data_IF_715671599691
#
_entry.id   IF_715671599691
#
_cell.length_a   1.000
_cell.length_b   1.000
_cell.length_c   1.000
_cell.angle_alpha   90.00
_cell.angle_beta   90.00
_cell.angle_gamma   90.00
#
_symmetry.space_group_name_H-M   'P 1'
#
loop_
_entity.id
_entity.type
_entity.pdbx_description
1 polymer ?
#
# COMPACT_ATOMS: atom_id res chain seq x y z
N UNK A 1 28.94 45.76 38.79
CA UNK A 1 27.60 45.49 38.36
C UNK A 1 27.43 45.35 37.42
N UNK A 2 26.95 43.68 36.46
CA UNK A 2 27.03 44.05 35.08
C UNK A 2 25.22 44.69 34.37
N UNK A 3 25.35 45.27 33.84
CA UNK A 3 24.53 45.71 32.61
C UNK A 3 24.56 45.48 31.37
N UNK A 4 23.12 45.20 30.73
CA UNK A 4 22.97 45.20 29.62
C UNK A 4 22.42 45.94 28.82
N UNK A 5 23.06 46.91 27.79
CA UNK A 5 22.52 47.87 26.83
C UNK A 5 21.51 47.12 25.86
N UNK A 6 20.23 47.89 26.12
CA UNK A 6 19.48 47.60 25.18
C UNK A 6 18.79 48.32 24.00
N UNK A 7 19.73 47.50 22.82
CA UNK A 7 19.41 47.89 21.59
C UNK A 7 18.08 47.18 20.58
N UNK A 8 17.96 47.73 20.04
CA UNK A 8 16.62 46.72 18.51
C UNK A 8 17.33 45.54 18.02
N UNK A 9 17.07 44.53 18.19
CA UNK A 9 17.48 43.09 17.94
C UNK A 9 16.72 42.83 17.69
N UNK A 10 16.67 41.69 16.33
CA UNK A 10 16.04 40.62 15.50
C UNK A 10 15.74 39.58 17.02
N UNK A 11 14.38 39.64 17.10
CA UNK A 11 14.22 37.93 18.00
C UNK A 11 13.38 36.59 17.28
N UNK A 12 14.10 35.86 17.58
CA UNK A 12 14.08 34.71 17.04
C UNK A 12 13.59 33.23 18.06
N UNK A 13 12.30 32.95 18.26
CA UNK A 13 11.47 31.69 19.10
C UNK A 13 11.94 30.07 17.94
N UNK A 14 12.69 29.54 18.30
CA UNK A 14 12.64 27.92 17.44
C UNK A 14 12.91 27.44 18.48
N UNK A 15 12.09 26.14 17.55
CA UNK A 15 11.97 24.61 18.31
C UNK A 15 12.72 23.96 17.75
N UNK A 16 13.63 22.87 18.29
CA UNK A 16 14.25 22.51 17.55
C UNK A 16 13.97 20.66 17.59
N UNK A 17 13.55 20.25 16.57
CA UNK A 17 13.14 18.62 16.52
C UNK A 17 13.64 17.92 15.47
N UNK A 18 13.95 16.97 15.70
CA UNK A 18 14.88 15.70 14.61
C UNK A 18 13.21 15.09 14.25
N UNK A 19 13.44 14.83 13.18
CA UNK A 19 12.46 14.25 11.94
C UNK A 19 13.77 13.14 11.17
N UNK A 20 12.69 12.62 10.43
CA UNK A 20 13.01 11.49 9.10
C UNK A 20 12.32 11.92 7.53
N UNK A 21 13.36 11.82 7.00
CA UNK A 21 12.39 12.21 5.55
C UNK A 21 12.06 10.81 4.82
N UNK A 22 10.98 11.68 4.72
CA UNK A 22 9.93 10.24 4.07
C UNK A 22 9.40 10.43 2.46
N UNK A 23 9.27 9.83 1.68
CA UNK A 23 8.37 10.04 0.22
C UNK A 23 6.90 10.54 0.54
N UNK A 24 6.32 11.51 0.07
CA UNK A 24 4.69 11.81 0.40
C UNK A 24 4.14 11.04 -0.40
N UNK A 25 4.24 9.80 -1.35
CA UNK A 25 3.75 8.76 -2.10
C UNK A 25 4.53 7.51 -1.77
N UNK A 26 4.23 6.46 -1.76
CA UNK A 26 5.09 4.92 -2.05
C UNK A 26 4.14 3.77 -3.01
N UNK A 27 4.48 3.55 -3.60
CA UNK A 27 4.00 2.78 -4.25
C UNK A 27 4.17 1.36 -3.67
N UNK A 28 3.43 0.73 -3.01
CA UNK A 28 4.01 -1.00 -2.44
C UNK A 28 3.82 -1.75 -3.63
N UNK A 29 4.67 -3.01 -3.63
CA UNK A 29 4.71 -3.69 -4.20
C UNK A 29 4.83 -5.20 -3.64
N UNK A 30 3.49 -5.56 -3.76
CA UNK A 30 2.99 -6.97 -3.04
C UNK A 30 3.04 -8.21 -3.70
N UNK A 31 3.36 -8.97 -3.26
CA UNK A 31 3.28 -10.60 -3.56
C UNK A 31 1.47 -11.01 -3.82
N UNK A 32 1.18 -12.08 -4.48
CA UNK A 32 -0.11 -12.57 -4.32
C UNK A 32 -0.15 -13.39 -3.44
N UNK A 33 -1.97 -13.35 -2.77
CA UNK A 33 -2.24 -14.41 -1.92
C UNK A 33 -1.86 -15.46 -2.12
N UNK A 34 -0.87 -16.28 -2.60
CA UNK A 34 -0.58 -17.75 -2.24
C UNK A 34 0.11 -18.79 -1.62
N UNK A 35 0.24 -20.02 -1.39
CA UNK A 35 1.12 -20.85 -0.72
C UNK A 35 1.92 -20.99 -1.61
N UNK A 36 2.88 -21.37 -0.48
CA UNK A 36 4.42 -21.81 -0.96
C UNK A 36 4.98 -20.82 -1.98
N UNK A 37 5.26 -19.60 -2.07
CA UNK A 37 5.62 -18.39 -2.48
C UNK A 37 7.69 -18.53 -2.53
N UNK A 38 8.24 -18.60 -3.21
CA UNK A 38 9.68 -18.17 -2.70
C UNK A 38 9.75 -17.34 -3.77
N UNK A 39 10.75 -16.72 -3.61
CA UNK A 39 11.70 -15.26 -4.24
C UNK A 39 12.75 -16.14 -4.75
N UNK A 40 12.60 -15.81 -6.00
CA UNK A 40 13.75 -16.62 -7.00
C UNK A 40 14.96 -15.08 -7.12
N UNK A 41 14.23 -14.12 -7.83
CA UNK A 41 14.91 -13.19 -7.93
C UNK A 41 14.40 -11.30 -7.42
N UNK A 42 15.09 -10.86 -7.02
CA UNK A 42 15.04 -9.46 -6.19
C UNK A 42 15.88 -8.31 -6.27
N UNK A 43 15.59 -7.31 -7.32
CA UNK A 43 15.89 -5.87 -7.29
C UNK A 43 17.26 -5.87 -6.02
N UNK A 44 18.30 -5.12 -6.54
CA UNK A 44 19.06 -4.30 -5.53
C UNK A 44 17.84 -3.36 -4.85
N UNK A 45 18.62 -3.08 -3.41
CA UNK A 45 18.35 -1.73 -2.81
C UNK A 45 18.64 -0.67 -2.99
N UNK A 46 18.21 0.20 -3.05
CA UNK A 46 18.73 0.86 -4.21
C UNK A 46 18.40 1.59 -5.53
N UNK A 47 18.74 0.02 -5.95
CA UNK A 47 18.47 0.01 -7.85
C UNK A 47 17.32 1.08 -8.28
N UNK A 48 17.63 2.10 -9.27
CA UNK A 48 16.73 2.37 -10.10
C UNK A 48 16.04 1.75 -11.12
N UNK A 49 14.76 1.59 -11.02
CA UNK A 49 14.17 0.78 -12.37
C UNK A 49 13.02 1.58 -12.80
N UNK A 50 12.19 1.25 -14.08
CA UNK A 50 12.04 2.21 -15.29
C UNK A 50 10.62 1.68 -15.16
N UNK A 51 9.35 1.98 -15.47
CA UNK A 51 8.06 1.31 -15.51
C UNK A 51 7.86 0.33 -16.56
N UNK A 52 7.41 -0.83 -15.93
CA UNK A 52 7.39 -2.26 -16.78
C UNK A 52 8.60 -3.36 -16.33
N UNK A 53 9.93 -3.14 -15.74
CA UNK A 53 11.22 -3.56 -15.49
C UNK A 53 10.70 -4.49 -14.09
N UNK A 54 11.24 -5.89 -14.62
CA UNK A 54 10.82 -6.79 -13.13
C UNK A 54 11.59 -6.48 -12.52
N UNK A 55 10.87 -6.14 -10.61
CA UNK A 55 11.65 -6.32 -9.68
C UNK A 55 11.39 -7.36 -9.20
N UNK A 56 10.86 -7.94 -8.72
CA UNK A 56 10.92 -9.55 -8.09
C UNK A 56 10.15 -10.71 -8.81
N UNK A 57 10.90 -11.61 -9.35
CA UNK A 57 10.39 -13.23 -9.50
C UNK A 57 9.80 -13.78 -8.10
N UNK A 58 8.57 -14.39 -8.32
CA UNK A 58 8.26 -15.21 -7.34
C UNK A 58 8.24 -17.07 -7.86
N UNK A 59 8.32 -17.97 -7.17
CA UNK A 59 8.08 -19.24 -7.91
C UNK A 59 7.09 -20.29 -6.96
N UNK A 60 6.02 -20.34 -7.16
CA UNK A 60 5.36 -21.80 -6.27
C UNK A 60 5.33 -23.13 -7.31
N UNK A 61 6.34 -23.93 -6.92
CA UNK A 61 6.56 -25.44 -7.03
C UNK A 61 5.22 -26.13 -7.25
N UNK A 62 4.27 -25.63 -6.22
CA UNK A 62 3.06 -26.24 -6.17
C UNK A 62 2.15 -25.90 -7.11
N UNK A 63 1.94 -24.91 -7.38
CA UNK A 63 1.34 -23.80 -8.30
C UNK A 63 1.70 -24.74 -9.96
N UNK A 64 2.87 -24.65 -10.04
CA UNK A 64 3.64 -25.37 -11.40
C UNK A 64 3.06 -26.73 -11.89
N UNK A 65 3.20 -27.55 -10.50
CA UNK A 65 2.74 -28.52 -10.51
C UNK A 65 1.30 -28.49 -11.21
N UNK A 66 0.41 -27.61 -10.25
CA UNK A 66 -0.94 -27.74 -10.61
C UNK A 66 -1.64 -27.14 -12.26
N UNK A 67 -0.55 -26.54 -12.79
CA UNK A 67 -0.93 -25.91 -13.74
C UNK A 67 -0.61 -27.34 -15.26
N UNK A 68 0.91 -27.77 -14.70
CA UNK A 68 0.95 -29.07 -15.44
C UNK A 68 -0.48 -30.63 -15.33
N UNK A 69 -0.56 -30.49 -14.25
CA UNK A 69 -1.71 -31.74 -13.80
C UNK A 69 -3.21 -31.09 -14.50
N UNK A 70 -3.40 -29.91 -14.88
CA UNK A 70 -4.67 -29.07 -15.23
C UNK A 70 -4.86 -29.41 -17.03
N UNK A 71 -3.64 -29.35 -17.38
CA UNK A 71 -2.99 -29.30 -19.02
C UNK A 71 -3.00 -30.85 -19.39
N UNK A 72 -2.19 -31.88 -18.50
CA UNK A 72 -2.15 -33.04 -18.92
C UNK A 72 -3.93 -33.87 -18.62
N UNK A 73 -4.66 -33.44 -18.05
CA UNK A 73 -6.53 -33.57 -17.82
C UNK A 73 -6.90 -32.76 -18.88
N UNK A 74 -6.54 -31.70 -19.17
CA UNK A 74 -7.45 -31.21 -20.50
C UNK A 74 -7.05 -31.56 -21.53
N UNK A 75 -6.01 -32.32 -22.56
CA UNK A 75 -5.56 -33.67 -23.24
C UNK A 75 -6.49 -34.35 -23.15
N UNK A 76 -6.54 -35.03 -21.73
CA UNK A 76 -7.20 -36.38 -21.73
C UNK A 76 -8.67 -35.88 -22.32
N UNK A 77 -9.16 -35.08 -21.38
CA UNK A 77 -10.65 -34.60 -21.75
C UNK A 77 -10.68 -34.57 -23.68
N UNK A 78 -9.65 -34.13 -23.89
CA UNK A 78 -9.86 -33.56 -25.85
C UNK A 78 -10.12 -35.26 -26.22
N UNK A 79 -9.28 -35.44 -25.88
CA UNK A 79 -9.07 -37.02 -26.85
C UNK A 79 -10.23 -37.85 -26.76
N UNK A 80 -10.79 -37.76 -25.16
CA UNK A 80 -12.06 -38.79 -25.19
C UNK A 80 -13.65 -37.88 -25.27
N UNK A 81 -13.22 -36.70 -25.97
CA UNK A 81 -14.02 -36.02 -26.66
C UNK A 81 -14.04 -36.62 -28.30
N UNK A 82 -12.59 -36.77 -28.66
CA UNK A 82 -12.26 -37.45 -30.38
C UNK A 82 -12.89 -38.98 -30.21
N UNK A 83 -12.56 -39.61 -29.59
CA UNK A 83 -12.99 -41.19 -29.46
C UNK A 83 -14.50 -41.24 -28.84
N UNK A 84 -15.25 -40.34 -28.17
CA UNK A 84 -17.09 -39.99 -27.95
C UNK A 84 -17.16 -40.14 -29.56
N UNK A 85 -16.85 -38.89 -29.97
CA UNK A 85 -17.30 -38.86 -31.62
C UNK A 85 -17.45 -39.79 -32.95
N UNK A 86 -16.25 -40.16 -32.92
CA UNK A 86 -15.88 -41.38 -33.44
C UNK A 86 -16.85 -42.65 -33.18
N UNK A 87 -17.32 -43.11 -31.84
CA UNK A 87 -18.00 -44.40 -31.29
C UNK A 87 -19.75 -43.99 -31.99
N UNK A 88 -19.75 -42.84 -31.52
CA UNK A 88 -21.26 -41.95 -32.00
C UNK A 88 -21.35 -42.10 -33.33
N UNK A 89 -20.33 -41.47 -33.98
CA UNK A 89 -20.22 -41.59 -35.51
C UNK A 89 -20.37 -43.23 -36.00
N UNK A 90 -19.90 -44.17 -35.30
CA UNK A 90 -19.89 -45.66 -35.81
C UNK A 90 -21.15 -45.90 -35.78
N UNK A 91 -22.06 -45.68 -34.52
CA UNK A 91 -23.22 -46.22 -33.82
C UNK A 91 -23.67 -45.93 -35.26
N UNK A 92 -24.45 -44.40 -35.74
CA UNK A 92 -25.16 -44.17 -36.03
C UNK A 92 -25.11 -43.93 -37.46
N UNK A 93 -24.01 -44.53 -38.19
CA UNK A 93 -23.67 -45.30 -39.63
C UNK A 93 -24.18 -46.51 -39.48
N UNK A 94 -23.63 -47.26 -38.48
CA UNK A 94 -24.68 -48.64 -38.64
C UNK A 94 -26.12 -48.59 -38.39
N UNK A 95 -26.87 -47.82 -37.95
CA UNK A 95 -28.09 -47.66 -37.65
C UNK A 95 -28.74 -47.20 -38.88
N UNK A 96 -27.81 -46.02 -39.92
CA UNK A 96 -27.86 -45.74 -41.60
C UNK A 96 -28.43 -47.17 -42.22
N UNK A 97 -27.16 -47.17 -42.23
CA UNK A 97 -26.97 -49.22 -42.86
C UNK A 97 -28.37 -49.67 -42.59
N UNK A 98 -28.62 -49.88 -41.90
CA UNK A 98 -30.04 -50.62 -41.78
C UNK A 98 -30.92 -50.33 -42.38
N UNK A 99 -31.73 -48.24 -42.02
CA UNK A 99 -32.29 -48.12 -42.45
C UNK A 99 -32.22 -47.97 -43.83
N UNK A 100 -31.18 -47.89 -44.69
CA UNK A 100 -30.92 -48.42 -46.21
C UNK A 100 -31.71 -49.35 -46.71
N UNK A 101 -30.77 -50.54 -45.78
CA UNK A 101 -31.55 -52.17 -46.59
C UNK A 101 -32.60 -51.80 -45.43
N UNK A 102 -33.32 -51.80 -45.05
CA UNK A 102 -34.71 -51.94 -44.51
C UNK A 102 -35.75 -51.16 -45.91
N UNK A 103 -35.03 -50.14 -46.30
CA UNK A 103 -36.07 -49.04 -47.71
C UNK A 103 -35.73 -49.84 -48.56
N UNK A 104 -34.69 -50.72 -48.68
CA UNK A 104 -34.80 -51.45 -49.90
C UNK A 104 -35.43 -52.85 -49.77
N UNK A 105 -35.44 -53.60 -48.37
CA UNK A 105 -36.79 -54.66 -48.07
C UNK A 105 -37.98 -54.30 -48.33
N UNK A 106 -38.47 -52.98 -47.29
CA UNK A 106 -39.49 -51.92 -48.65
C UNK A 106 -40.07 -52.12 -49.64
N UNK A 107 -38.81 -51.60 -50.49
CA UNK A 107 -39.60 -51.27 -51.96
C UNK A 107 -39.78 -53.09 -52.81
N UNK A 108 -39.03 -53.89 -51.90
CA UNK A 108 -38.98 -55.36 -53.00
C UNK A 108 -40.08 -55.32 -52.54
N UNK A 109 -40.49 -55.76 -51.21
CA UNK A 109 -42.09 -56.36 -50.86
C UNK A 109 -43.44 -55.27 -51.09
N UNK A 110 -42.80 -53.93 -51.86
CA UNK A 110 -44.26 -53.39 -52.55
C UNK A 110 -44.00 -53.96 -54.01
N UNK A 111 -42.92 -54.15 -55.05
CA UNK A 111 -42.62 -54.44 -55.63
C UNK A 111 -43.67 -56.03 -56.06
N UNK A 112 -43.28 -56.84 -54.83
CA UNK A 112 -44.02 -57.85 -54.60
C UNK A 112 -45.18 -57.74 -54.45
N UNK A 113 -46.29 -56.53 -54.08
CA UNK A 113 -47.89 -56.06 -53.61
C UNK A 113 -48.14 -56.10 -55.09
N UNK A 114 -47.46 -55.49 -55.82
CA UNK A 114 -48.14 -55.31 -57.31
C UNK A 114 -48.16 -56.72 -58.09
N UNK A 115 -47.77 -57.23 -57.54
CA UNK A 115 -48.07 -58.78 -58.51
C UNK A 115 -49.35 -59.68 -57.74
N UNK A 116 -50.17 -58.49 -56.78
CA UNK A 116 -50.99 -59.37 -56.13
C UNK A 116 -52.07 -60.12 -57.04
N UNK A 117 -52.37 -59.33 -58.14
CA UNK A 117 -53.69 -60.16 -59.28
C UNK A 117 -53.81 -60.98 -59.32
N UNK A 118 -52.67 -62.10 -59.45
CA UNK A 118 -52.09 -63.52 -60.16
C UNK A 118 -51.93 -64.26 -59.13
N UNK A 119 -52.26 -63.80 -57.60
CA UNK A 119 -51.78 -65.20 -56.58
C UNK A 119 -52.74 -65.40 -55.87
N UNK A 120 -53.42 -66.81 -54.99
CA UNK A 120 -53.94 -67.02 -54.00
C UNK A 120 -53.98 -66.16 -53.08
N UNK A 121 -55.31 -66.47 -52.32
CA UNK A 121 -55.95 -65.32 -51.06
C UNK A 121 -55.27 -65.36 -49.77
N UNK A 122 -54.29 -66.49 -49.26
CA UNK A 122 -53.62 -66.92 -48.80
C UNK A 122 -52.24 -66.12 -49.29
N UNK A 123 -51.73 -66.46 -49.38
CA UNK A 123 -50.51 -65.73 -50.72
C UNK A 123 -50.02 -63.83 -50.32
N UNK A 124 -52.01 -63.35 -51.11
CA UNK A 124 -51.96 -61.79 -50.37
C UNK A 124 -52.00 -61.77 -49.09
N UNK A 125 -52.32 -61.92 -48.07
CA UNK A 125 -51.74 -61.94 -46.63
C UNK A 125 -50.67 -61.91 -46.11
N UNK A 126 -50.04 -63.42 -46.92
CA UNK A 126 -48.59 -63.21 -46.21
C UNK A 126 -47.93 -62.24 -47.04
N UNK A 127 -48.16 -61.41 -48.54
CA UNK A 127 -47.12 -60.31 -48.76
C UNK A 127 -47.81 -59.21 -47.92
N UNK A 128 -48.75 -58.75 -47.62
CA UNK A 128 -49.56 -57.81 -46.77
C UNK A 128 -48.81 -57.92 -45.29
N UNK A 129 -48.55 -59.07 -44.53
CA UNK A 129 -48.01 -59.10 -43.53
C UNK A 129 -46.62 -58.36 -43.47
N UNK A 130 -46.09 -59.17 -44.98
CA UNK A 130 -44.52 -58.73 -44.68
C UNK A 130 -44.61 -57.22 -44.85
N UNK A 131 -45.23 -56.51 -45.66
CA UNK A 131 -44.81 -54.88 -45.83
C UNK A 131 -45.41 -54.58 -44.81
N UNK A 132 -46.45 -54.70 -43.58
CA UNK A 132 -47.02 -54.19 -42.69
C UNK A 132 -45.60 -54.78 -41.74
N UNK A 133 -44.91 -55.91 -41.37
CA UNK A 133 -43.88 -55.92 -40.99
C UNK A 133 -42.49 -54.89 -41.05
N UNK A 134 -42.46 -54.88 -42.55
CA UNK A 134 -41.13 -54.07 -43.15
C UNK A 134 -41.28 -52.61 -43.03
N UNK A 135 -42.96 -51.97 -43.07
CA UNK A 135 -43.18 -50.62 -42.40
C UNK A 135 -42.87 -50.34 -41.14
N UNK A 136 -43.38 -51.04 -39.99
CA UNK A 136 -43.13 -51.25 -38.51
C UNK A 136 -41.64 -51.16 -38.57
N UNK A 137 -41.04 -51.90 -39.03
CA UNK A 137 -39.73 -51.95 -38.96
C UNK A 137 -38.95 -50.56 -38.88
N UNK A 138 -39.53 -50.58 -40.09
CA UNK A 138 -39.03 -49.10 -40.44
C UNK A 138 -39.09 -47.74 -39.63
N UNK A 139 -40.26 -47.58 -39.07
CA UNK A 139 -40.87 -46.91 -37.99
C UNK A 139 -40.00 -46.89 -36.84
N UNK A 140 -39.89 -48.16 -36.72
CA UNK A 140 -38.47 -48.32 -35.24
C UNK A 140 -37.24 -47.81 -35.40
N UNK A 141 -36.72 -48.13 -36.75
CA UNK A 141 -35.27 -47.69 -37.14
C UNK A 141 -35.14 -46.51 -37.54
N UNK A 142 -36.27 -45.32 -37.70
CA UNK A 142 -36.12 -44.03 -37.31
C UNK A 142 -36.34 -43.66 -36.18
N UNK A 143 -36.76 -43.97 -35.68
CA UNK A 143 -37.29 -43.83 -33.72
C UNK A 143 -35.53 -43.91 -33.20
N UNK A 144 -35.40 -45.37 -33.23
CA UNK A 144 -33.97 -45.64 -32.79
C UNK A 144 -32.85 -44.58 -33.27
N UNK A 145 -32.96 -44.32 -34.32
CA UNK A 145 -32.15 -43.56 -35.34
C UNK A 145 -31.79 -42.04 -34.53
N UNK A 146 -32.90 -41.14 -34.72
CA UNK A 146 -33.07 -40.20 -34.08
C UNK A 146 -32.79 -39.84 -32.50
N UNK A 147 -33.41 -41.41 -32.00
CA UNK A 147 -32.96 -41.00 -30.27
C UNK A 147 -31.74 -41.03 -30.20
N UNK A 148 -31.02 -42.02 -30.65
CA UNK A 148 -29.34 -42.29 -30.65
C UNK A 148 -28.82 -40.64 -31.14
N UNK A 149 -29.29 -40.19 -31.88
CA UNK A 149 -28.53 -38.97 -32.79
C UNK A 149 -28.85 -38.14 -31.51
N UNK A 150 -30.14 -37.77 -31.07
CA UNK A 150 -29.95 -37.04 -29.94
C UNK A 150 -29.47 -37.16 -28.61
N UNK A 151 -29.69 -38.26 -28.53
CA UNK A 151 -28.16 -38.59 -27.03
C UNK A 151 -26.81 -38.42 -27.64
N UNK A 152 -26.85 -38.69 -28.76
CA UNK A 152 -25.02 -38.33 -29.30
C UNK A 152 -24.40 -37.30 -29.25
N UNK A 153 -25.64 -35.98 -29.93
CA UNK A 153 -25.44 -34.47 -29.89
C UNK A 153 -25.51 -33.94 -28.28
N UNK A 154 -26.19 -34.57 -27.42
CA UNK A 154 -26.24 -34.26 -25.89
C UNK A 154 -25.02 -34.25 -25.07
N UNK A 155 -24.55 -35.82 -25.31
CA UNK A 155 -23.48 -36.61 -24.82
C UNK A 155 -22.04 -35.51 -25.16
N UNK A 156 -21.96 -35.16 -26.48
CA UNK A 156 -20.96 -34.56 -27.54
C UNK A 156 -21.10 -33.27 -26.92
N UNK A 157 -22.31 -32.40 -26.56
CA UNK A 157 -22.24 -31.17 -25.66
C UNK A 157 -22.28 -30.84 -24.30
N UNK A 158 -22.33 -32.07 -23.47
CA UNK A 158 -21.80 -32.42 -22.48
C UNK A 158 -20.51 -32.14 -22.04
N UNK A 159 -19.47 -32.81 -23.13
CA UNK A 159 -18.15 -32.97 -22.96
C UNK A 159 -17.26 -32.05 -23.51
N UNK A 160 -18.25 -30.98 -24.53
CA UNK A 160 -17.20 -29.45 -25.02
C UNK A 160 -17.70 -28.66 -23.94
N UNK A 161 -18.82 -28.84 -22.70
CA UNK A 161 -18.56 -28.19 -21.72
C UNK A 161 -17.89 -28.02 -20.77
N UNK A 162 -17.33 -29.70 -20.40
CA UNK A 162 -16.41 -30.26 -19.55
C UNK A 162 -14.75 -29.52 -19.76
N UNK A 163 -14.97 -29.42 -21.06
CA UNK A 163 -13.50 -29.31 -21.63
C UNK A 163 -13.45 -27.58 -21.61
N UNK A 164 -14.42 -26.84 -21.55
CA UNK A 164 -14.37 -25.27 -21.86
C UNK A 164 -13.91 -25.13 -20.37
N UNK A 165 -15.00 -25.26 -19.09
CA UNK A 165 -14.58 -25.65 -17.96
C UNK A 165 -13.22 -26.05 -17.30
N UNK A 166 -12.88 -26.84 -17.93
CA UNK A 166 -11.13 -27.05 -17.91
C UNK A 166 -10.03 -26.03 -18.24
N UNK A 167 -10.37 -25.89 -19.37
CA UNK A 167 -9.85 -24.63 -20.53
C UNK A 167 -9.69 -23.09 -19.54
N UNK A 168 -10.98 -23.06 -18.95
CA UNK A 168 -11.38 -21.19 -17.75
C UNK A 168 -10.35 -21.86 -16.67
N UNK A 169 -10.37 -23.50 -16.06
CA UNK A 169 -9.66 -23.08 -14.97
C UNK A 169 -7.87 -22.90 -15.46
N UNK A 170 -7.59 -23.88 -16.43
CA UNK A 170 -6.11 -23.92 -16.49
C UNK A 170 -6.02 -22.43 -16.89
N UNK A 171 -6.69 -21.38 -17.58
CA UNK A 171 -6.32 -20.43 -17.93
C UNK A 171 -6.36 -19.22 -17.09
N UNK A 172 -6.63 -19.45 -16.03
CA UNK A 172 -6.84 -18.67 -13.94
C UNK A 172 -6.11 -19.10 -13.56
N UNK A 173 -5.43 -20.38 -13.33
CA UNK A 173 -3.90 -20.65 -13.16
C UNK A 173 -2.95 -20.23 -13.49
N UNK A 174 -2.71 -20.18 -14.91
CA UNK A 174 -1.80 -19.23 -15.77
C UNK A 174 -1.45 -18.13 -15.80
N UNK A 175 -2.91 -17.43 -15.59
CA UNK A 175 -2.73 -15.80 -15.21
C UNK A 175 -1.70 -15.47 -13.54
N UNK A 176 -2.79 -16.59 -12.64
CA UNK A 176 -2.03 -16.82 -11.42
C UNK A 176 -0.61 -16.96 -11.20
N UNK A 177 0.03 -17.66 -12.44
CA UNK A 177 1.34 -18.14 -12.89
C UNK A 177 2.31 -16.55 -13.25
N UNK A 178 1.62 -16.17 -14.16
CA UNK A 178 2.05 -14.69 -14.61
C UNK A 178 2.22 -13.61 -13.38
N UNK A 179 0.87 -14.03 -12.52
CA UNK A 179 1.20 -12.88 -11.80
C UNK A 179 2.48 -12.91 -10.35
N UNK A 180 3.27 -14.12 -10.37
CA UNK A 180 4.46 -14.10 -9.62
C UNK A 180 5.59 -13.26 -10.46
N UNK A 181 5.64 -12.53 -11.46
CA UNK A 181 6.40 -11.33 -12.08
C UNK A 181 6.13 -10.49 -11.63
N UNK A 182 6.52 -9.37 -10.48
CA UNK A 182 6.63 -8.36 -9.77
C UNK A 182 6.88 -6.96 -10.85
N UNK A 183 6.45 -6.46 -11.34
CA UNK A 183 6.95 -5.39 -12.04
C UNK A 183 6.68 -3.90 -11.88
N UNK A 184 7.92 -3.39 -12.11
CA UNK A 184 7.63 -1.66 -11.45
C UNK A 184 6.35 -1.13 -11.98
N UNK A 185 5.67 -0.15 -11.18
CA UNK A 185 3.87 0.66 -11.94
C UNK A 185 4.51 1.94 -12.30
N UNK A 186 6.09 2.43 -11.86
CA UNK A 186 6.63 3.32 -12.61
C UNK A 186 8.15 3.65 -12.67
N UNK A 187 8.40 4.53 -12.86
CA UNK A 187 9.96 4.75 -12.84
C UNK A 187 10.20 5.01 -11.07
N UNK A 188 11.33 4.74 -10.36
CA UNK A 188 11.53 4.97 -9.15
C UNK A 188 12.53 3.85 -8.83
N UNK A 189 13.18 4.25 -7.47
CA UNK A 189 14.51 3.88 -6.70
C UNK A 189 13.48 2.65 -5.95
N UNK A 190 14.23 1.31 -6.23
CA UNK A 190 13.31 0.21 -5.43
C UNK A 190 13.96 0.17 -3.62
N UNK A 191 12.92 0.13 -2.43
CA UNK A 191 13.15 -0.18 -1.05
C UNK A 191 13.19 -1.47 -0.69
N UNK A 192 13.61 -2.28 0.02
CA UNK A 192 13.44 -3.33 0.64
C UNK A 192 12.57 -3.03 1.51
N UNK A 193 11.40 -3.87 1.99
CA UNK A 193 11.26 -3.82 3.32
C UNK A 193 10.95 -4.90 4.17
N UNK A 194 11.04 -4.42 5.26
CA UNK A 194 11.03 -5.44 6.59
C UNK A 194 9.99 -5.86 7.46
N UNK A 195 10.06 -6.81 6.51
CA UNK A 195 8.29 -7.82 7.32
C UNK A 195 8.78 -7.51 8.99
N UNK A 196 7.54 -7.45 9.74
CA UNK A 196 7.51 -7.31 11.19
C UNK A 196 7.53 -8.52 11.56
N UNK A 197 8.36 -9.21 11.93
CA UNK A 197 8.79 -10.62 12.90
C UNK A 197 7.36 -10.77 13.66
N UNK A 198 7.13 -11.91 13.17
CA UNK A 198 5.91 -13.02 13.66
C UNK A 198 6.07 -14.37 13.83
N UNK A 199 5.86 -14.65 15.33
CA UNK A 199 6.00 -15.77 16.13
C UNK A 199 4.80 -16.62 15.61
N UNK A 200 4.77 -17.63 14.66
CA UNK A 200 3.58 -18.67 14.60
C UNK A 200 3.82 -19.69 14.94
N UNK A 201 3.17 -20.37 16.03
CA UNK A 201 3.06 -21.78 16.69
C UNK A 201 1.92 -22.17 15.51
N UNK A 202 2.02 -23.42 14.81
CA UNK A 202 0.84 -24.12 14.60
C UNK A 202 0.45 -25.33 15.79
N UNK A 203 -0.92 -25.90 16.02
CA UNK A 203 -1.42 -26.82 16.41
C UNK A 203 -0.39 -28.26 16.12
N UNK A 204 0.71 -28.39 15.17
CA UNK A 204 1.20 -29.45 15.14
C UNK A 204 2.67 -29.10 15.71
N UNK A 205 3.39 -28.50 16.37
CA UNK A 205 4.25 -28.07 17.06
C UNK A 205 5.58 -27.51 16.65
N UNK A 206 5.52 -27.10 15.04
CA UNK A 206 6.18 -25.88 14.64
C UNK A 206 6.35 -24.90 15.07
N UNK A 207 7.10 -24.27 15.78
CA UNK A 207 7.24 -23.19 15.90
C UNK A 207 8.70 -22.29 15.08
N UNK A 208 7.97 -20.85 14.78
CA UNK A 208 9.08 -20.69 13.11
C UNK A 208 8.25 -18.91 13.59
N UNK A 209 9.85 -18.16 13.62
CA UNK A 209 9.93 -16.66 13.11
C UNK A 209 9.96 -16.35 11.88
N UNK A 210 8.55 -15.96 11.45
CA UNK A 210 8.26 -15.04 9.83
C UNK A 210 8.62 -13.33 10.34
N UNK A 211 9.51 -13.28 9.36
CA UNK A 211 9.42 -11.58 9.35
C UNK A 211 11.02 -11.54 8.76
N UNK A 212 11.32 -10.37 9.10
CA UNK A 212 12.49 -9.64 8.75
C UNK A 212 13.03 -9.32 7.08
N UNK A 213 14.04 -8.74 6.61
CA UNK A 213 14.19 -8.35 5.45
C UNK A 213 14.01 -9.12 4.66
N UNK A 214 13.14 -9.80 3.30
CA UNK A 214 12.68 -10.02 2.66
C UNK A 214 13.77 -10.29 1.66
N UNK A 215 14.30 -11.53 1.02
CA UNK A 215 15.37 -11.90 0.37
C UNK A 215 15.44 -12.99 -0.49
N UNK A 216 16.64 -13.21 -1.73
CA UNK A 216 16.16 -14.36 -2.17
C UNK A 216 16.56 -15.53 -1.56
N UNK A 217 15.46 -16.72 -1.48
CA UNK A 217 15.21 -17.98 -1.07
C UNK A 217 14.27 -17.59 0.18
N UNK A 218 13.77 -16.25 0.14
CA UNK A 218 12.48 -16.30 1.63
C UNK A 218 11.56 -17.00 1.17
N UNK A 219 10.96 -17.50 1.78
CA UNK A 219 9.35 -17.87 1.89
C UNK A 219 8.46 -16.98 2.36
N UNK A 220 7.46 -17.03 1.59
CA UNK A 220 5.93 -16.01 1.45
C UNK A 220 5.33 -16.29 2.02
N UNK A 221 4.49 -15.61 3.40
CA UNK A 221 2.98 -16.86 4.01
C UNK A 221 2.09 -16.22 3.56
N UNK A 222 0.99 -16.58 3.07
CA UNK A 222 0.07 -16.77 2.70
C UNK A 222 -1.38 -15.97 3.35
N UNK A 223 -0.61 -15.59 4.38
CA UNK A 223 -1.51 -14.97 5.67
C UNK A 223 -1.42 -14.01 5.65
N UNK A 224 -0.18 -13.22 6.00
CA UNK A 224 0.45 -12.21 5.77
C UNK A 224 0.84 -11.33 4.45
N UNK A 225 0.03 -9.60 4.56
CA UNK A 225 0.04 -8.86 3.57
C UNK A 225 1.45 -8.95 2.98
N UNK A 226 2.59 -10.04 2.06
CA UNK A 226 3.18 -10.03 2.14
C UNK A 226 4.04 -8.78 1.18
N UNK A 227 4.05 -7.50 1.71
CA UNK A 227 4.66 -6.37 1.01
C UNK A 227 6.31 -6.63 0.85
N UNK A 228 6.59 -6.74 -0.38
CA UNK A 228 8.17 -7.45 -0.88
C UNK A 228 8.78 -6.57 -0.84
N UNK A 229 8.39 -5.30 -1.79
CA UNK A 229 9.10 -4.34 -2.18
C UNK A 229 8.12 -2.80 -1.97
N UNK A 230 9.29 -1.61 -1.97
CA UNK A 230 8.82 -0.10 -1.66
C UNK A 230 9.35 -0.07 -2.80
N UNK A 231 8.25 1.37 -3.58
CA UNK A 231 9.00 2.29 -4.49
C UNK A 231 9.02 3.83 -3.99
N UNK A 232 9.46 4.30 -3.18
CA UNK A 232 9.16 5.69 -3.12
C UNK A 232 8.87 6.77 -4.25
N UNK A 233 8.36 7.89 -4.45
CA UNK A 233 7.98 8.81 -5.38
C UNK A 233 9.25 9.95 -4.56
N UNK A 234 10.16 9.81 -5.15
CA UNK A 234 11.33 11.30 -4.54
C UNK A 234 11.27 12.63 -5.07
N UNK A 235 10.14 12.63 -6.13
CA UNK A 235 9.85 14.14 -6.42
C UNK A 235 8.72 14.81 -5.17
N UNK A 236 8.43 14.22 -4.31
CA UNK A 236 7.98 15.00 -3.67
C UNK A 236 8.18 14.31 -1.89
N UNK A 237 9.05 15.07 -0.97
CA UNK A 237 9.48 14.54 0.02
C UNK A 237 8.76 15.26 0.90
N UNK A 238 8.70 14.60 2.16
CA UNK A 238 8.36 15.40 3.51
C UNK A 238 8.68 14.86 4.45
N UNK A 239 8.74 15.36 5.83
CA UNK A 239 9.85 15.36 6.88
C UNK A 239 8.88 14.63 8.18
N UNK A 240 8.81 13.89 8.67
CA UNK A 240 8.12 13.42 9.88
C UNK A 240 9.00 13.49 11.02
N UNK A 241 8.68 14.15 11.94
CA UNK A 241 8.85 14.96 13.16
C UNK A 241 8.49 14.08 14.27
N UNK A 242 9.32 14.05 15.46
CA UNK A 242 8.76 13.77 16.82
C UNK A 242 8.60 14.64 17.83
N UNK A 243 7.47 15.16 18.33
CA UNK A 243 7.52 16.29 19.25
C UNK A 243 7.03 15.77 20.37
N UNK A 244 7.09 16.16 21.76
CA UNK A 244 6.92 16.07 22.98
C UNK A 244 5.46 16.73 23.29
N UNK A 245 4.64 16.31 23.86
CA UNK A 245 3.38 16.72 24.23
C UNK A 245 3.56 18.34 24.69
N UNK A 246 4.64 18.43 25.52
CA UNK A 246 4.80 20.13 26.10
C UNK A 246 4.70 21.01 25.17
N UNK A 247 5.42 20.63 23.99
CA UNK A 247 6.21 21.30 22.71
C UNK A 247 5.14 21.34 21.96
N UNK A 248 4.12 19.98 21.60
CA UNK A 248 3.50 20.28 21.01
C UNK A 248 1.80 21.06 20.16
N UNK A 249 1.56 21.66 21.95
CA UNK A 249 0.27 22.56 21.93
C UNK A 249 1.00 24.01 21.58
N UNK A 250 2.47 24.34 21.15
CA UNK A 250 2.58 25.98 20.91
C UNK A 250 3.36 25.31 19.42
N UNK A 251 3.12 24.15 18.89
CA UNK A 251 3.38 24.38 17.43
C UNK A 251 1.59 24.75 16.33
N UNK A 252 1.86 25.66 15.53
CA UNK A 252 0.51 25.77 15.01
C UNK A 252 0.87 25.24 13.12
N UNK A 253 -0.23 25.03 12.67
CA UNK A 253 -0.20 24.79 11.04
C UNK A 253 0.47 25.85 10.22
N UNK A 254 1.30 25.59 9.42
CA UNK A 254 2.08 26.85 8.23
C UNK A 254 3.12 27.45 8.95
N UNK A 255 3.66 27.10 10.44
CA UNK A 255 4.82 27.65 10.99
C UNK A 255 6.10 27.82 9.94
N UNK A 256 6.92 28.61 9.43
CA UNK A 256 8.07 28.17 8.75
C UNK A 256 8.70 27.05 9.72
N UNK A 257 9.77 26.31 8.47
CA UNK A 257 10.33 25.66 9.47
C UNK A 257 11.79 25.74 8.48
N UNK A 258 13.06 25.70 9.28
CA UNK A 258 14.15 25.66 8.41
C UNK A 258 14.74 24.58 8.39
N UNK A 259 14.73 23.59 7.80
CA UNK A 259 15.39 22.59 7.35
C UNK A 259 16.74 21.88 7.14
N UNK A 260 17.63 21.08 8.00
CA UNK A 260 19.13 20.49 7.65
C UNK A 260 19.02 18.91 8.15
N UNK A 261 19.43 18.58 6.42
CA UNK A 261 19.72 16.98 6.67
C UNK A 261 21.18 16.83 6.89
N UNK A 262 21.33 15.14 8.12
CA UNK A 262 22.27 15.15 8.50
C UNK A 262 23.60 14.79 7.68
N UNK A 263 22.66 14.00 6.86
CA UNK A 263 23.71 13.30 6.20
C UNK A 263 24.72 13.34 4.81
N UNK A 264 24.02 14.67 4.77
CA UNK A 264 24.49 15.56 3.15
C UNK A 264 24.91 16.99 3.81
N UNK A 265 26.26 17.07 3.27
CA UNK A 265 27.08 18.05 3.87
C UNK A 265 26.23 19.37 3.45
N UNK A 266 25.95 20.47 4.68
CA UNK A 266 25.33 21.12 4.30
C UNK A 266 24.28 21.78 3.86
N UNK A 267 23.39 20.32 3.17
CA UNK A 267 21.89 20.20 2.61
C UNK A 267 21.14 21.27 3.34
N UNK A 268 20.58 22.27 3.22
CA UNK A 268 19.42 23.15 4.01
C UNK A 268 18.64 23.53 2.69
N UNK A 269 17.61 23.23 3.51
CA UNK A 269 16.00 23.59 2.76
C UNK A 269 14.94 23.87 3.48
N UNK A 270 13.81 24.86 3.29
CA UNK A 270 12.92 25.39 3.83
C UNK A 270 11.72 24.69 3.40
N UNK A 271 10.84 24.49 4.90
CA UNK A 271 9.22 24.32 4.72
C UNK A 271 7.95 24.40 5.56
N UNK A 272 6.94 24.45 5.70
CA UNK A 272 5.96 24.60 6.42
C UNK A 272 5.69 23.13 7.35
N UNK A 273 5.04 23.95 8.48
CA UNK A 273 4.29 22.72 9.32
C UNK A 273 2.76 22.43 8.21
N UNK A 274 2.95 21.34 7.83
CA UNK A 274 1.27 20.91 7.03
C UNK A 274 0.53 20.00 8.26
N UNK A 275 0.71 18.98 8.81
CA UNK A 275 0.22 18.16 9.51
C UNK A 275 0.23 17.89 10.93
N UNK A 276 -0.31 18.25 11.80
CA UNK A 276 -0.40 17.75 13.23
C UNK A 276 -1.00 16.19 13.64
N UNK A 277 -0.30 15.09 14.12
CA UNK A 277 -1.29 13.69 14.52
C UNK A 277 -2.22 14.35 15.84
N UNK A 278 -2.93 13.57 15.89
CA UNK A 278 -3.80 13.79 16.77
C UNK A 278 -3.49 12.56 17.75
N UNK A 279 -2.57 11.36 17.07
CA UNK A 279 -2.39 10.28 18.29
C UNK A 279 -0.92 10.67 18.51
N UNK A 280 -0.88 10.22 20.02
CA UNK A 280 0.85 10.13 20.21
C UNK A 280 1.11 8.88 20.75
N UNK A 281 2.47 8.68 20.33
CA UNK A 281 2.90 7.11 20.92
C UNK A 281 3.68 7.46 21.76
N UNK A 282 3.32 6.86 22.44
CA UNK A 282 4.41 6.51 23.85
C UNK A 282 5.67 5.79 23.51
N UNK A 283 6.49 6.50 23.69
CA UNK A 283 7.96 5.98 23.65
C UNK A 283 8.67 5.55 25.06
N UNK A 284 8.94 4.83 25.68
CA UNK A 284 9.44 3.67 26.73
C UNK A 284 10.75 3.31 26.90
N UNK A 285 11.65 4.42 27.67
CA UNK A 285 13.24 4.58 27.69
C UNK A 285 13.32 3.57 28.35
N UNK A 286 14.65 2.98 28.05
CA UNK A 286 15.43 1.82 29.48
C UNK A 286 15.27 2.37 31.22
N UNK A 287 15.23 3.85 30.69
CA UNK A 287 15.08 4.48 32.26
C UNK A 287 14.15 4.35 32.87
N UNK A 288 13.03 4.06 32.30
CA UNK A 288 11.34 3.47 33.03
C UNK A 288 10.46 4.85 32.83
N UNK A 289 11.58 5.83 32.05
CA UNK A 289 10.22 6.81 31.81
C UNK A 289 9.70 7.04 30.44
N UNK A 290 8.04 7.33 30.50
CA UNK A 290 7.59 7.14 29.36
C UNK A 290 7.13 8.74 28.75
N UNK A 291 7.68 8.96 27.55
CA UNK A 291 7.54 10.29 27.04
C UNK A 291 6.46 9.86 25.66
N UNK A 292 5.47 10.95 26.08
CA UNK A 292 4.36 11.11 24.68
C UNK A 292 4.75 11.85 23.90
N UNK A 293 5.18 11.21 22.72
CA UNK A 293 5.41 11.99 21.45
C UNK A 293 4.49 11.87 20.28
N UNK A 294 4.08 13.61 19.81
CA UNK A 294 3.64 13.63 18.67
C UNK A 294 4.08 13.75 17.27
N UNK A 295 3.19 12.66 16.29
CA UNK A 295 4.08 13.10 14.85
C UNK A 295 3.67 14.81 14.39
N UNK A 296 4.96 15.32 13.92
CA UNK A 296 4.55 16.08 12.74
C UNK A 296 4.82 15.91 11.45
N UNK A 297 3.81 16.44 10.67
CA UNK A 297 4.63 16.30 9.16
C UNK A 297 4.78 17.42 8.59
N UNK A 298 5.37 17.84 8.04
CA UNK A 298 6.52 19.11 7.51
C UNK A 298 6.62 19.22 6.27
N UNK A 299 6.41 19.98 4.81
CA UNK A 299 6.85 20.10 4.05
C UNK A 299 8.20 20.15 3.76
N UNK A 300 8.54 19.78 2.34
CA UNK A 300 10.11 20.21 2.03
C UNK A 300 9.65 21.22 0.47
N UNK A 301 10.12 22.38 0.23
CA UNK A 301 9.99 23.32 -0.66
C UNK A 301 10.67 23.20 -2.07
N UNK A 302 11.74 22.32 -1.56
CA UNK A 302 13.34 21.99 -2.59
C UNK A 302 13.41 20.34 -2.36
N UNK A 303 13.47 19.68 -3.47
CA UNK A 303 13.71 18.29 -3.11
C UNK A 303 15.03 18.20 -4.19
N UNK A 304 16.06 17.50 -3.12
CA UNK A 304 17.44 17.60 -3.55
C UNK A 304 17.52 16.15 -3.91
N UNK A 305 18.51 15.43 -5.18
CA UNK A 305 18.46 14.21 -5.49
C UNK A 305 19.80 13.58 -4.54
N UNK A 306 20.06 14.09 -3.88
CA UNK A 306 20.80 13.73 -2.63
C UNK A 306 20.26 13.49 -0.88
N UNK A 307 18.83 13.88 -1.23
CA UNK A 307 17.63 13.77 -0.32
C UNK A 307 16.96 12.40 -0.47
N UNK A 308 17.27 11.38 0.14
CA UNK A 308 16.76 9.77 0.20
C UNK A 308 15.71 9.87 1.64
N UNK A 309 14.96 9.30 1.27
CA UNK A 309 14.03 8.21 2.60
C UNK A 309 14.89 8.05 3.35
N UNK A 310 14.43 8.31 4.27
CA UNK A 310 15.33 7.35 5.77
C UNK A 310 16.03 8.15 6.35
N UNK A 311 16.40 8.93 5.68
CA UNK A 311 17.53 10.34 5.99
C UNK A 311 16.95 10.89 7.56
N UNK A 312 17.72 11.37 8.13
CA UNK A 312 18.08 12.31 9.78
C UNK A 312 17.83 13.54 9.08
N UNK A 313 16.95 14.25 9.54
CA UNK A 313 17.03 15.83 9.28
C UNK A 313 16.69 16.15 10.70
N UNK A 314 17.11 17.35 11.06
CA UNK A 314 17.39 18.68 12.05
C UNK A 314 16.01 20.01 11.37
N UNK A 315 15.17 19.92 12.31
CA UNK A 315 13.73 20.61 11.82
C UNK A 315 13.89 21.96 12.86
N UNK A 316 14.42 23.04 12.67
CA UNK A 316 13.99 24.41 13.87
C UNK A 316 12.64 25.04 12.77
N UNK A 317 11.69 24.30 13.81
CA UNK A 317 10.27 25.85 13.74
C UNK A 317 10.28 26.54 14.21
N UNK A 318 10.13 27.68 13.32
CA UNK A 318 10.00 29.46 13.77
C UNK A 318 8.54 29.63 14.65
N UNK A 319 8.75 29.41 15.79
CA UNK A 319 7.46 30.01 16.38
C UNK A 319 6.94 31.39 16.50
N UNK A 320 7.78 32.05 16.89
CA UNK A 320 7.93 33.65 16.89
C UNK A 320 9.13 34.16 16.53
N UNK A 321 8.37 35.58 15.44
CA UNK A 321 9.50 36.15 15.16
C UNK A 321 9.05 38.02 15.45
N UNK A 322 9.80 38.52 15.52
CA UNK A 322 9.85 39.97 16.09
C UNK A 322 10.92 40.31 15.33
N UNK A 323 10.82 41.37 14.39
CA UNK A 323 11.90 42.36 14.07
C UNK A 323 12.40 43.62 14.43
N UNK A 324 13.38 44.16 14.93
CA UNK A 324 13.77 45.43 15.66
C UNK A 324 13.18 45.67 17.13
N UNK A 325 13.03 44.40 17.59
CA UNK A 325 12.36 44.82 19.03
C UNK A 325 13.20 44.85 19.93
N UNK A 326 12.97 45.66 21.11
CA UNK A 326 14.10 45.54 22.29
C UNK A 326 13.85 44.32 22.84
N UNK A 327 15.24 43.92 22.60
CA UNK A 327 15.36 42.20 23.67
C UNK A 327 15.95 42.38 24.85
N UNK A 328 15.44 41.90 25.82
CA UNK A 328 16.53 42.18 27.16
C UNK A 328 17.12 40.64 27.45
N UNK A 329 18.16 39.86 28.55
CA UNK A 329 17.73 39.42 28.91
C UNK A 329 17.02 38.58 29.85
N UNK A 330 16.56 37.43 29.37
CA UNK A 330 15.53 37.16 30.39
C UNK A 330 15.80 37.10 32.35
N UNK A 331 16.88 36.87 32.27
CA UNK A 331 17.65 37.24 33.52
C UNK A 331 17.69 38.42 34.31
N UNK A 332 17.71 39.50 33.40
CA UNK A 332 17.24 41.09 33.97
C UNK A 332 15.73 41.49 34.52
N UNK A 333 14.83 40.52 33.55
CA UNK A 333 13.25 40.41 34.00
C UNK A 333 12.87 40.01 35.61
N UNK A 334 12.64 40.94 36.33
CA UNK A 334 12.10 40.49 38.26
C UNK A 334 10.68 40.73 38.11
N UNK A 335 10.22 39.64 38.70
CA UNK A 335 8.82 39.35 39.24
C UNK A 335 8.31 39.69 40.58
N UNK A 336 7.89 41.05 40.75
CA UNK A 336 7.60 41.28 41.94
C UNK A 336 5.91 41.38 41.90
N UNK A 337 5.37 41.04 42.79
CA UNK A 337 3.42 41.14 42.89
C UNK A 337 2.81 41.74 41.85
N UNK A 338 3.56 40.28 41.26
CA UNK A 338 2.60 40.55 39.50
C UNK A 338 3.11 41.07 38.25
N UNK A 339 3.93 41.95 38.78
CA UNK A 339 4.36 42.73 38.11
C UNK A 339 5.42 42.68 37.35
N UNK A 340 6.43 42.67 35.88
CA UNK A 340 7.34 42.80 35.92
C UNK A 340 8.29 44.11 35.78
N UNK A 341 9.40 43.91 36.27
CA UNK A 341 10.52 44.95 36.76
C UNK A 341 11.50 44.59 35.51
N UNK A 342 12.29 45.85 35.75
CA UNK A 342 13.66 45.94 35.37
C UNK A 342 14.33 46.76 36.00
N UNK A 343 15.73 46.87 36.18
CA UNK A 343 16.65 47.87 37.12
C UNK A 343 17.07 48.90 36.32
N UNK A 344 17.03 50.02 35.70
CA UNK A 344 17.37 51.08 34.68
C UNK A 344 18.34 51.93 35.19
N UNK A 345 19.69 51.74 34.67
CA UNK A 345 21.01 52.38 35.60
C UNK A 345 20.83 54.21 34.38
N UNK A 346 21.10 54.52 35.80
CA UNK A 346 21.15 56.28 35.92
C UNK A 346 22.25 56.64 36.59
N UNK A 347 23.04 56.57 36.18
CA UNK A 347 24.45 56.78 36.11
C UNK A 347 24.93 55.69 37.39
N UNK A 348 25.44 56.10 38.75
CA UNK A 348 25.57 54.88 39.59
C UNK A 348 24.75 54.33 40.49
N UNK A 349 23.40 54.66 39.98
CA UNK A 349 22.22 54.43 40.69
C UNK A 349 21.46 53.58 39.72
N UNK A 350 20.39 52.49 40.52
CA UNK A 350 19.38 52.32 39.68
C UNK A 350 17.86 52.64 39.90
N UNK A 351 17.07 52.80 38.57
CA UNK A 351 15.57 52.99 39.00
C UNK A 351 14.96 51.96 38.37
N UNK A 352 13.80 51.51 39.43
CA UNK A 352 13.01 50.17 38.87
C UNK A 352 11.79 51.41 38.20
N UNK A 353 11.74 49.81 37.08
CA UNK A 353 10.77 50.16 36.24
C UNK A 353 9.79 48.61 35.63
N UNK A 354 8.27 49.36 35.86
CA UNK A 354 7.44 48.21 35.36
C UNK A 354 8.11 48.35 33.65
N UNK A 355 7.67 47.11 33.11
CA UNK A 355 7.80 46.84 31.93
C UNK A 355 6.59 45.99 31.49
N UNK A 356 6.09 46.16 30.48
CA UNK A 356 5.58 44.88 29.33
C UNK A 356 6.16 43.95 28.16
N UNK A 357 5.61 43.00 28.84
CA UNK A 357 7.13 41.53 28.26
C UNK A 357 6.31 40.62 26.95
N UNK A 358 6.26 40.99 25.86
CA UNK A 358 6.00 39.88 24.74
C UNK A 358 6.10 38.49 25.09
N UNK A 359 7.14 38.19 24.19
CA UNK A 359 7.92 36.61 23.95
C UNK A 359 8.66 36.51 24.70
N UNK A 360 9.01 35.52 25.13
CA UNK A 360 10.14 35.22 26.03
C UNK A 360 10.43 33.96 25.88
N UNK A 361 12.15 33.76 25.55
CA UNK A 361 12.50 32.06 25.66
C UNK A 361 13.44 32.14 26.61
N UNK A 362 14.32 30.99 26.79
CA UNK A 362 15.66 30.70 28.01
C UNK A 362 16.24 31.63 28.62
N UNK A 363 16.50 32.26 26.90
CA UNK A 363 18.03 33.42 26.84
C UNK A 363 17.28 34.97 26.91
N UNK A 364 16.17 35.03 26.44
CA UNK A 364 15.83 36.64 26.09
C UNK A 364 14.70 36.87 26.04
N UNK A 365 13.82 38.04 26.54
CA UNK A 365 12.71 38.70 26.51
C UNK A 365 12.83 39.67 25.99
N UNK A 366 11.40 39.71 25.16
CA UNK A 366 10.61 41.44 24.31
C UNK A 366 10.30 42.10 25.36
N UNK A 367 10.45 43.44 25.35
CA UNK A 367 9.90 44.27 25.87
C UNK A 367 9.19 45.26 25.04
N UNK A 368 7.60 45.22 25.34
CA UNK A 368 6.95 45.66 24.66
C UNK A 368 6.83 47.53 24.89
N UNK A 369 6.64 47.65 26.18
CA UNK A 369 6.55 49.41 26.79
C UNK A 369 7.88 49.59 28.52
N UNK A 370 7.68 50.53 28.46
CA UNK A 370 8.48 50.66 29.74
C UNK A 370 10.56 50.84 29.30
N UNK A 371 10.95 50.58 28.17
CA UNK A 371 12.16 50.69 27.67
C UNK A 371 12.56 51.81 26.77
N UNK A 372 13.36 52.35 26.37
CA UNK A 372 13.78 52.80 25.18
C UNK A 372 15.19 52.56 24.61
N UNK A 373 15.30 52.21 23.21
CA UNK A 373 16.52 52.27 22.59
C UNK A 373 17.43 52.92 23.48
N UNK A 374 19.14 52.02 23.76
CA UNK A 374 20.29 52.75 24.16
C UNK A 374 20.23 52.82 25.48
N UNK A 375 19.26 52.58 26.09
CA UNK A 375 19.06 52.41 28.26
C UNK A 375 19.73 51.38 28.70
N UNK A 376 20.29 50.92 29.64
CA UNK A 376 21.68 49.92 30.30
C UNK A 376 20.71 49.57 31.72
N UNK A 377 20.41 48.09 31.67
CA UNK A 377 19.45 47.72 31.95
C UNK A 377 20.65 46.21 33.42
N UNK A 378 20.14 46.11 34.55
CA UNK A 378 20.81 45.15 35.11
C UNK A 378 20.41 44.29 35.32
N UNK A 379 21.69 43.24 34.91
CA UNK A 379 21.65 41.77 34.82
C UNK A 379 20.89 40.99 35.96
N UNK A 380 21.27 41.30 37.27
CA UNK A 380 21.30 41.42 38.96
C UNK A 380 20.57 42.30 39.82
N UNK A 381 19.74 41.82 40.41
CA UNK A 381 18.98 43.08 41.43
C UNK A 381 19.90 43.82 42.17
N UNK A 382 19.97 45.06 41.96
CA UNK A 382 21.12 45.74 42.69
C UNK A 382 20.62 45.89 44.13
N UNK A 383 21.83 46.35 45.25
CA UNK A 383 21.73 46.35 46.73
C UNK A 383 21.00 47.34 46.59
N UNK A 384 19.76 47.15 47.73
CA UNK A 384 18.90 48.18 48.21
C UNK A 384 19.60 49.42 48.18
N UNK A 385 20.41 49.78 48.46
CA UNK A 385 21.29 50.93 48.51
C UNK A 385 21.59 52.13 47.41
N UNK A 386 21.58 51.27 46.03
CA UNK A 386 21.87 51.94 44.92
C UNK A 386 20.58 51.95 44.18
N UNK A 387 18.99 51.36 44.51
CA UNK A 387 18.02 51.94 44.20
C UNK A 387 17.20 53.12 44.64
N UNK A 388 16.92 53.75 43.60
CA UNK A 388 15.97 54.74 43.62
C UNK A 388 14.97 54.66 44.02
N UNK A 389 13.86 55.02 44.86
CA UNK A 389 12.87 54.79 45.56
C UNK A 389 11.78 55.79 44.68
N UNK A 390 11.46 55.17 43.05
CA UNK A 390 10.60 56.06 42.31
C UNK A 390 9.08 55.78 42.77
N UNK A 391 8.27 57.07 42.94
CA UNK A 391 7.24 57.18 42.85
C UNK A 391 6.92 56.42 41.77
N UNK A 392 5.83 55.16 41.48
CA UNK A 392 5.41 54.52 40.67
C UNK A 392 4.16 55.34 39.72
N UNK A 393 4.94 55.76 38.41
CA UNK A 393 4.06 56.75 37.41
C UNK A 393 3.07 55.59 36.62
N UNK A 394 1.67 55.84 37.31
CA UNK A 394 1.11 54.71 36.38
C UNK A 394 0.89 55.04 34.48
N UNK A 395 1.26 53.62 34.04
CA UNK A 395 1.14 53.82 32.91
C UNK A 395 0.43 54.63 31.92
N UNK A 396 0.63 55.63 31.26
CA UNK A 396 -0.65 56.17 30.42
C UNK A 396 -1.41 55.23 29.81
N UNK A 397 -2.58 54.98 29.40
CA UNK A 397 -3.47 54.57 28.54
C UNK A 397 -2.94 54.61 27.01
#
# INVERSE_FOLDING_TARGET
MVTYQVLPKDYLESLVVSGTVQAVKTHSITAPQLSGLTVIRLAEEGEIVEEGDTVCVLSSTELEKRVETLRIELEKRQSDLVNLEIANGSALSGLQLQLENNKVEMAISELDSVQRKFVPEVQKKLLDLKYQQAKIKQSKLEKQYAAKRSIAETEVRQSKSRIAMAQNNLQQMQRQLGEMVLLAPKRGMVMHVVAPEVYVSTSEGMSGSYGGAIKVGSQLMPFLPSQVLQMPDLSEMQIVALVPEVDFKRVELQQRVNIRIESAEGLTTTGKVLKKSLEGATTRYESGMAVKNYELILSVDSCHSQMKPGLSAVCEIVMNEAKESLVVPSVAIHSRDSLKLVYLQEGRMFRQVSVETGFSNSAQTIVSKGLEPGQSVALTEPHHTQIVKAKAKPLAE
#
